data_IF_299364029289
#
_entry.id   IF_299364029289
#
_cell.length_a   1.000
_cell.length_b   1.000
_cell.length_c   1.000
_cell.angle_alpha   90.00
_cell.angle_beta   90.00
_cell.angle_gamma   90.00
#
_symmetry.space_group_name_H-M   'P 1'
#
loop_
_entity.id
_entity.type
_entity.pdbx_description
1 polymer ?
#
# COMPACT_ATOMS: atom_id res chain seq x y z
N UNK A 1 -17.65 -16.52 16.57
CA UNK A 1 -17.80 -14.80 15.53
C UNK A 1 -18.43 -15.07 14.77
N UNK A 2 -19.46 -14.04 14.49
CA UNK A 2 -20.47 -14.21 12.94
C UNK A 2 -19.79 -13.04 12.18
N UNK A 3 -19.27 -13.47 11.25
CA UNK A 3 -19.34 -12.49 9.93
C UNK A 3 -20.54 -11.72 9.89
N UNK A 4 -20.64 -10.61 9.09
CA UNK A 4 -21.30 -9.42 8.70
C UNK A 4 -21.46 -9.86 7.47
N UNK A 5 -20.58 -9.34 6.66
CA UNK A 5 -20.25 -9.56 5.22
C UNK A 5 -19.79 -11.01 4.30
N UNK A 6 -18.85 -11.68 4.88
CA UNK A 6 -18.74 -13.15 4.77
C UNK A 6 -19.97 -14.68 5.52
N UNK A 7 -19.92 -15.13 4.02
CA UNK A 7 -20.91 -16.29 4.64
C UNK A 7 -19.69 -17.19 4.34
N UNK A 8 -19.54 -18.18 5.66
CA UNK A 8 -18.80 -19.64 5.64
C UNK A 8 -19.74 -20.45 6.33
N UNK A 9 -19.64 -21.97 5.64
CA UNK A 9 -20.03 -23.25 5.99
C UNK A 9 -18.85 -24.41 5.50
N UNK A 10 -18.76 -24.71 7.00
CA UNK A 10 -17.78 -26.12 6.71
C UNK A 10 -18.26 -27.22 6.69
N UNK A 11 -18.08 -27.79 5.35
CA UNK A 11 -18.51 -28.95 4.68
C UNK A 11 -17.24 -30.23 4.83
N UNK A 12 -17.63 -31.05 5.42
CA UNK A 12 -16.17 -32.18 5.78
C UNK A 12 -15.30 -31.38 6.17
N UNK A 13 -14.29 -31.76 5.47
CA UNK A 13 -12.71 -30.96 5.67
C UNK A 13 -12.50 -29.93 4.51
N UNK A 14 -14.13 -29.42 4.22
CA UNK A 14 -13.43 -28.06 3.02
C UNK A 14 -14.32 -26.74 3.79
N UNK A 15 -13.84 -25.71 3.82
CA UNK A 15 -14.35 -24.55 3.96
C UNK A 15 -15.41 -24.04 2.42
N UNK A 16 -16.42 -24.13 2.54
CA UNK A 16 -16.98 -23.05 1.72
C UNK A 16 -17.58 -21.22 1.45
N UNK A 17 -16.77 -20.81 1.08
CA UNK A 17 -17.19 -19.12 1.70
C UNK A 17 -18.11 -18.89 0.48
N UNK A 18 -18.37 -17.35 0.65
CA UNK A 18 -19.35 -16.28 -0.32
C UNK A 18 -19.55 -14.98 0.47
N UNK A 19 -20.03 -14.20 -0.71
CA UNK A 19 -20.39 -12.99 -0.04
C UNK A 19 -22.10 -13.14 0.93
N UNK A 20 -22.10 -12.26 1.31
CA UNK A 20 -23.70 -12.42 2.02
C UNK A 20 -24.52 -11.32 1.67
N UNK A 21 -26.01 -11.39 1.47
CA UNK A 21 -26.87 -10.30 1.02
C UNK A 21 -26.64 -9.10 1.21
N UNK A 22 -26.23 -8.89 2.77
CA UNK A 22 -25.72 -7.29 3.19
C UNK A 22 -24.79 -6.99 2.42
N UNK A 23 -23.88 -7.71 2.17
CA UNK A 23 -22.25 -7.26 1.25
C UNK A 23 -22.84 -6.92 0.22
N UNK A 24 -23.71 -7.74 -0.73
CA UNK A 24 -24.28 -7.25 -1.97
C UNK A 24 -24.85 -5.64 -1.70
N UNK A 25 -25.76 -5.33 -0.95
CA UNK A 25 -26.64 -4.19 -0.57
C UNK A 25 -25.17 -3.30 0.44
N UNK A 26 -24.07 -3.29 0.85
CA UNK A 26 -23.22 -2.62 1.29
C UNK A 26 -22.05 -2.21 0.00
N UNK A 27 -21.88 -3.13 -0.55
CA UNK A 27 -20.84 -2.45 -1.56
C UNK A 27 -20.71 -2.95 -2.93
N UNK A 28 -20.50 -1.91 -3.77
CA UNK A 28 -20.33 -2.40 -5.57
C UNK A 28 -19.45 -3.86 -5.33
N UNK A 29 -20.19 -4.05 -6.35
CA UNK A 29 -19.54 -5.67 -7.29
C UNK A 29 -18.07 -6.06 -7.57
N UNK A 30 -17.44 -5.11 -7.91
CA UNK A 30 -16.08 -4.85 -8.02
C UNK A 30 -15.06 -5.41 -6.66
N UNK A 31 -15.46 -4.61 -5.66
CA UNK A 31 -15.02 -4.70 -4.78
C UNK A 31 -15.48 -5.93 -3.64
N UNK A 32 -16.49 -6.78 -4.05
CA UNK A 32 -16.86 -8.11 -3.95
C UNK A 32 -16.26 -8.53 -4.00
N UNK A 33 -15.45 -8.69 -5.61
CA UNK A 33 -15.16 -9.50 -6.61
C UNK A 33 -14.03 -9.54 -6.45
N UNK A 34 -13.45 -8.43 -6.12
CA UNK A 34 -11.79 -8.26 -5.45
C UNK A 34 -11.40 -9.07 -4.14
N UNK A 35 -12.09 -8.87 -3.23
CA UNK A 35 -12.26 -9.37 -1.83
C UNK A 35 -12.53 -11.19 -2.02
N UNK A 36 -13.78 -11.14 -2.61
CA UNK A 36 -13.69 -12.69 -3.01
C UNK A 36 -12.13 -13.48 -3.26
N UNK A 37 -11.83 -13.25 -4.32
CA UNK A 37 -10.51 -13.46 -4.72
C UNK A 37 -9.34 -13.42 -3.79
N UNK A 38 -9.33 -12.34 -3.08
CA UNK A 38 -8.27 -12.01 -1.92
C UNK A 38 -8.49 -13.06 -0.80
N UNK A 39 -9.64 -13.23 -0.41
CA UNK A 39 -9.68 -14.05 0.64
C UNK A 39 -9.63 -15.36 0.17
N UNK A 40 -9.87 -16.09 -1.06
CA UNK A 40 -9.82 -17.44 -1.62
C UNK A 40 -8.01 -17.42 -1.61
N UNK A 41 -7.20 -16.06 -1.86
CA UNK A 41 -5.80 -16.66 -1.63
C UNK A 41 -5.24 -16.73 -0.25
N UNK A 42 -5.80 -15.86 0.49
CA UNK A 42 -5.74 -15.62 2.17
C UNK A 42 -5.87 -17.83 2.35
N UNK A 43 -7.01 -18.10 2.12
CA UNK A 43 -7.43 -19.49 2.37
C UNK A 43 -6.17 -20.35 2.35
N UNK A 44 -5.86 -20.66 1.04
CA UNK A 44 -4.70 -21.11 -0.13
C UNK A 44 -3.41 -20.84 0.57
N UNK A 45 -3.12 -19.92 1.13
CA UNK A 45 -1.94 -19.62 1.80
C UNK A 45 -1.52 -20.26 3.29
N UNK A 46 -2.69 -20.08 4.12
CA UNK A 46 -2.83 -20.78 5.35
C UNK A 46 -3.01 -22.62 5.02
N UNK A 47 -2.91 -22.93 3.82
CA UNK A 47 -2.85 -24.36 3.61
C UNK A 47 -4.52 -25.31 4.22
N UNK A 48 -5.61 -23.91 3.69
CA UNK A 48 -6.70 -24.48 4.32
C UNK A 48 -7.74 -24.26 2.82
N UNK A 49 -7.87 -25.79 2.93
CA UNK A 49 -8.52 -26.24 1.75
C UNK A 49 -10.25 -25.21 1.72
N UNK A 50 -10.12 -24.39 0.99
CA UNK A 50 -11.17 -23.95 0.71
C UNK A 50 -11.84 -23.86 -0.62
N UNK A 51 -13.18 -23.55 -1.10
CA UNK A 51 -14.13 -23.47 -2.30
C UNK A 51 -14.93 -22.18 -2.37
N UNK A 52 -15.59 -21.66 -3.32
CA UNK A 52 -16.50 -20.53 -3.52
C UNK A 52 -17.43 -21.61 -2.89
N UNK A 53 -18.88 -20.61 -2.74
CA UNK A 53 -20.15 -20.95 -2.77
C UNK A 53 -20.81 -21.11 -4.01
N UNK A 54 -21.77 -21.58 -4.77
CA UNK A 54 -22.59 -21.24 -6.10
C UNK A 54 -23.00 -19.98 -6.42
N UNK A 55 -23.63 -19.14 -5.73
CA UNK A 55 -23.80 -17.93 -5.28
C UNK A 55 -22.74 -16.82 -5.86
N UNK A 56 -20.99 -17.50 -4.96
CA UNK A 56 -19.91 -16.44 -5.28
C UNK A 56 -19.43 -16.90 -6.77
N UNK A 57 -19.73 -17.87 -6.97
CA UNK A 57 -18.79 -18.87 -8.26
C UNK A 57 -19.81 -17.86 -9.12
N UNK A 58 -20.92 -17.56 -9.31
CA UNK A 58 -21.51 -16.92 -10.34
C UNK A 58 -21.41 -15.51 -10.21
N UNK A 59 -21.40 -14.89 -9.40
CA UNK A 59 -20.38 -13.48 -8.70
C UNK A 59 -19.06 -13.43 -9.29
N UNK A 60 -18.54 -14.20 -9.47
CA UNK A 60 -16.99 -14.05 -10.09
C UNK A 60 -17.29 -14.39 -11.66
N UNK A 61 -18.07 -15.14 -12.38
CA UNK A 61 -18.22 -15.66 -13.51
C UNK A 61 -18.48 -14.43 -14.22
N UNK A 62 -19.25 -14.13 -13.44
CA UNK A 62 -20.32 -12.30 -14.45
C UNK A 62 -19.49 -11.50 -14.70
N UNK A 63 -18.86 -11.24 -13.60
CA UNK A 63 -18.47 -9.72 -13.16
C UNK A 63 -16.31 -9.74 -13.04
N UNK A 64 -15.88 -10.96 -12.93
CA UNK A 64 -14.76 -10.99 -12.63
C UNK A 64 -13.70 -9.69 -13.48
N UNK A 65 -14.00 -10.39 -14.88
CA UNK A 65 -13.57 -9.39 -15.91
C UNK A 65 -13.60 -8.08 -15.95
N UNK A 66 -15.09 -7.41 -15.72
CA UNK A 66 -15.05 -6.07 -15.48
C UNK A 66 -14.43 -5.71 -14.23
N UNK A 67 -14.31 -6.35 -13.17
CA UNK A 67 -13.77 -5.68 -12.08
C UNK A 67 -12.17 -5.71 -12.39
N UNK A 68 -11.79 -6.61 -13.36
CA UNK A 68 -9.99 -6.66 -13.64
C UNK A 68 -9.57 -5.47 -14.32
N UNK A 69 -10.83 -5.14 -15.31
CA UNK A 69 -10.60 -4.15 -16.56
C UNK A 69 -10.58 -3.12 -15.48
N UNK A 70 -11.79 -2.94 -14.88
CA UNK A 70 -11.99 -1.49 -13.71
C UNK A 70 -10.34 -1.08 -13.32
N UNK A 71 -9.76 -1.89 -12.48
CA UNK A 71 -8.38 -1.98 -12.27
C UNK A 71 -7.45 -1.33 -13.08
N UNK A 72 -7.21 -2.06 -14.44
CA UNK A 72 -6.53 -1.81 -15.29
C UNK A 72 -6.69 -0.28 -16.02
N UNK A 73 -8.03 0.63 -15.74
CA UNK A 73 -8.16 1.91 -15.99
C UNK A 73 -7.69 3.37 -15.05
N UNK A 74 -7.35 2.25 -13.90
CA UNK A 74 -6.44 3.15 -12.83
C UNK A 74 -5.06 3.85 -13.63
N UNK A 75 -4.64 5.03 -12.82
CA UNK A 75 -3.46 5.40 -12.73
C UNK A 75 -2.21 4.57 -12.25
N UNK A 76 -0.93 4.24 -12.41
CA UNK A 76 0.17 4.07 -11.96
C UNK A 76 -0.28 4.45 -10.77
N UNK A 77 -0.72 5.36 -9.65
CA UNK A 77 -0.40 5.34 -8.31
C UNK A 77 -1.86 4.96 -8.24
N UNK A 78 -3.23 4.90 -8.67
CA UNK A 78 -4.02 4.11 -8.30
C UNK A 78 -3.99 2.40 -8.08
N UNK A 79 -3.60 2.11 -9.04
CA UNK A 79 -2.74 0.55 -8.78
C UNK A 79 -2.23 0.28 -8.01
N UNK A 80 -1.33 0.72 -7.55
CA UNK A 80 -0.35 0.63 -6.44
C UNK A 80 -1.01 0.40 -4.96
N UNK A 81 -2.02 1.88 -4.92
CA UNK A 81 -2.77 1.97 -3.67
C UNK A 81 -3.77 0.40 -3.38
N UNK A 82 -4.27 0.02 -4.29
CA UNK A 82 -4.76 -1.57 -4.65
C UNK A 82 -4.17 -2.36 -4.51
N UNK A 83 -3.48 -2.82 -4.97
CA UNK A 83 -2.63 -3.44 -5.33
C UNK A 83 -1.70 -4.25 -3.41
N UNK A 84 -1.38 -2.98 -2.86
CA UNK A 84 -0.86 -3.05 -1.69
C UNK A 84 -2.06 -3.29 -0.33
N UNK A 85 -3.11 -2.75 -0.87
CA UNK A 85 -4.36 -3.39 0.08
C UNK A 85 -4.41 -4.48 0.21
N UNK A 86 -4.96 -5.18 -1.22
CA UNK A 86 -4.94 -6.73 -1.90
C UNK A 86 -3.81 -7.21 -1.40
N UNK A 87 -2.70 -7.37 -1.01
CA UNK A 87 -1.47 -8.37 -0.73
C UNK A 87 -1.53 -8.51 0.56
N UNK A 88 -1.76 -7.14 1.19
CA UNK A 88 -1.76 -6.71 2.75
C UNK A 88 -3.06 -7.75 3.12
N UNK A 89 -4.36 -8.00 2.45
CA UNK A 89 -5.45 -8.68 2.79
C UNK A 89 -5.36 -10.18 2.12
N UNK A 90 -4.29 -10.17 1.64
CA UNK A 90 -4.07 -12.36 1.24
C UNK A 90 -3.08 -12.67 2.53
N UNK A 91 -2.53 -11.67 3.15
CA UNK A 91 -1.50 -12.31 4.49
C UNK A 91 -2.44 -13.05 5.58
N UNK A 92 -1.90 -13.85 6.08
CA UNK A 92 -2.22 -15.13 6.94
C UNK A 92 -2.53 -14.90 8.29
N UNK A 93 -2.36 -13.49 8.49
CA UNK A 93 -1.97 -13.40 10.19
C UNK A 93 -2.81 -12.49 10.77
N UNK A 94 -3.63 -11.19 9.91
CA UNK A 94 -4.22 -10.84 11.14
C UNK A 94 -5.06 -9.98 10.63
N UNK A 95 -5.80 -9.74 9.12
CA UNK A 95 -7.23 -9.29 8.47
C UNK A 95 -8.46 -10.25 9.04
N UNK A 96 -9.40 -9.59 9.54
CA UNK A 96 -10.29 -10.18 9.69
C UNK A 96 -11.16 -9.80 8.15
N UNK A 97 -11.87 -11.04 7.57
CA UNK A 97 -12.73 -10.73 6.14
C UNK A 97 -13.83 -9.62 6.34
N UNK A 98 -14.37 -9.37 6.99
CA UNK A 98 -14.95 -7.77 6.99
C UNK A 98 -14.72 -6.42 6.68
N UNK A 99 -13.80 -6.62 7.55
CA UNK A 99 -12.58 -5.18 7.81
C UNK A 99 -12.01 -5.41 6.34
N UNK A 100 -11.67 -6.68 5.72
CA UNK A 100 -10.28 -6.55 4.63
C UNK A 100 -11.58 -6.03 3.23
N UNK A 101 -12.97 -6.02 3.12
CA UNK A 101 -14.29 -5.73 2.49
C UNK A 101 -13.83 -4.36 2.39
N UNK A 102 -13.87 -3.56 3.38
CA UNK A 102 -13.95 -2.46 3.95
C UNK A 102 -13.07 -1.72 3.45
N UNK A 103 -11.68 -1.83 3.61
CA UNK A 103 -10.06 -1.60 3.09
C UNK A 103 -10.03 -1.51 1.90
N UNK A 104 -10.58 -2.81 1.12
CA UNK A 104 -10.22 -2.50 -0.72
C UNK A 104 -11.66 -1.56 -1.23
N UNK A 105 -12.57 -1.84 -0.75
CA UNK A 105 -13.63 -1.24 -1.34
C UNK A 105 -12.97 0.63 -1.21
N UNK A 106 -12.33 1.22 0.18
CA UNK A 106 -11.86 2.40 0.35
C UNK A 106 -10.93 2.67 -0.45
N UNK A 107 -10.09 1.88 -0.78
CA UNK A 107 -8.85 1.48 -1.60
C UNK A 107 -9.44 2.29 -2.86
N UNK A 108 -9.98 1.12 -3.49
CA UNK A 108 -10.53 1.29 -4.78
C UNK A 108 -11.67 2.90 -4.84
N UNK A 109 -12.34 3.47 -4.33
CA UNK A 109 -12.89 4.78 -3.98
C UNK A 109 -11.51 5.84 -4.01
N UNK A 110 -10.42 5.85 -3.48
CA UNK A 110 -9.48 6.86 -3.38
C UNK A 110 -8.69 6.69 -4.94
N UNK A 111 -8.13 5.46 -5.00
CA UNK A 111 -7.37 4.91 -6.17
C UNK A 111 -8.17 5.75 -7.54
N UNK A 112 -9.40 5.99 -7.64
CA UNK A 112 -9.95 6.71 -8.62
C UNK A 112 -10.50 7.94 -8.25
N UNK A 113 -10.44 8.69 -7.30
CA UNK A 113 -9.95 10.10 -7.13
C UNK A 113 -8.86 10.17 -6.95
N UNK A 114 -7.15 9.75 -7.21
CA UNK A 114 -6.24 9.65 -7.46
C UNK A 114 -5.53 9.50 -8.66
N UNK A 115 -6.30 8.80 -9.51
CA UNK A 115 -6.28 8.19 -10.92
C UNK A 115 -6.46 9.81 -11.81
N UNK A 116 -7.30 10.77 -11.43
CA UNK A 116 -7.73 12.00 -12.13
C UNK A 116 -6.41 12.68 -11.97
N UNK A 117 -5.75 12.75 -11.24
CA UNK A 117 -4.32 13.46 -11.09
C UNK A 117 -3.31 13.18 -11.99
N UNK A 118 -3.18 14.32 -12.36
CA UNK A 118 -1.41 13.81 -13.82
C UNK A 118 -0.16 13.71 -12.76
N UNK A 119 0.14 12.50 -13.29
CA UNK A 119 1.86 12.13 -12.22
C UNK A 119 2.53 12.95 -12.74
N UNK A 120 3.60 13.35 -12.01
CA UNK A 120 4.79 13.87 -12.39
C UNK A 120 5.90 13.32 -12.74
N UNK A 121 6.86 14.01 -13.97
CA UNK A 121 8.05 12.27 -14.28
C UNK A 121 9.22 13.09 -13.51
N UNK A 122 9.13 12.41 -12.20
CA UNK A 122 10.47 12.69 -11.23
C UNK A 122 11.23 11.86 -11.14
N UNK A 123 12.39 11.91 -10.60
CA UNK A 123 13.75 10.89 -10.42
C UNK A 123 14.50 11.19 -9.54
N UNK A 124 15.13 10.47 -8.89
CA UNK A 124 15.62 10.48 -7.74
C UNK A 124 16.94 9.88 -7.95
N UNK A 125 18.05 10.53 -8.39
CA UNK A 125 19.51 10.46 -8.44
C UNK A 125 20.19 9.50 -7.36
N UNK A 126 20.89 8.56 -7.41
CA UNK A 126 21.76 8.10 -6.32
C UNK A 126 23.24 7.41 -7.37
N UNK A 127 24.09 7.09 -6.12
CA UNK A 127 25.45 6.65 -6.52
C UNK A 127 25.57 5.37 -5.42
N UNK A 128 26.29 4.47 -5.26
CA UNK A 128 26.78 3.50 -4.42
C UNK A 128 27.70 3.49 -4.80
N UNK A 129 28.75 3.26 -3.80
CA UNK A 129 30.13 3.00 -3.43
C UNK A 129 30.39 1.99 -1.99
N UNK A 130 31.31 0.58 -2.56
CA UNK A 130 31.76 0.27 -1.46
C UNK A 130 32.33 0.98 0.15
N UNK A 131 32.15 0.34 1.19
CA UNK A 131 32.28 0.46 2.50
C UNK A 131 34.00 0.06 2.28
N UNK A 132 34.56 0.62 3.00
CA UNK A 132 36.26 0.71 2.81
C UNK A 132 36.48 -1.06 3.88
N UNK A 133 35.42 -1.32 4.94
CA UNK A 133 35.98 -2.24 5.57
C UNK A 133 35.03 -3.00 5.86
N UNK A 134 33.90 -2.82 4.93
CA UNK A 134 32.96 -4.11 4.66
C UNK A 134 32.46 -4.28 3.43
N UNK A 135 32.47 -5.50 2.64
CA UNK A 135 31.93 -6.02 1.79
C UNK A 135 30.11 -6.55 1.87
N UNK A 136 29.65 -6.36 2.84
CA UNK A 136 28.18 -6.26 3.31
C UNK A 136 27.57 -4.79 3.43
N UNK A 137 28.50 -3.89 3.29
CA UNK A 137 27.85 -2.55 3.28
C UNK A 137 28.16 -1.60 2.40
N UNK A 138 27.09 -0.99 1.54
CA UNK A 138 27.30 0.65 0.48
C UNK A 138 27.10 1.79 1.36
N UNK A 139 27.54 2.84 0.65
CA UNK A 139 27.50 4.07 1.11
C UNK A 139 26.84 4.48 -0.37
N UNK A 140 25.47 4.66 0.01
CA UNK A 140 24.19 5.98 -0.63
C UNK A 140 24.62 7.20 -1.21
N UNK A 141 24.72 8.06 -1.70
CA UNK A 141 25.18 9.23 -2.24
C UNK A 141 23.77 9.31 -3.10
N UNK A 142 22.58 10.35 -2.56
CA UNK A 142 21.31 10.99 -3.64
C UNK A 142 22.07 12.55 -4.05
N UNK A 143 21.21 12.61 -4.97
CA UNK A 143 21.94 13.57 -5.87
C UNK A 143 20.61 14.17 -6.26
N UNK A 144 20.99 15.81 -6.29
CA UNK A 144 19.92 16.58 -6.49
C UNK A 144 19.00 17.15 -5.25
N UNK A 145 17.83 17.75 -5.34
CA UNK A 145 17.18 18.12 -4.48
C UNK A 145 15.92 17.63 -4.44
N UNK A 146 15.57 16.18 -3.95
CA UNK A 146 14.73 15.46 -3.72
C UNK A 146 13.11 16.62 -2.99
N UNK A 147 13.64 16.82 -1.75
CA UNK A 147 13.28 17.73 -0.69
C UNK A 147 12.48 18.78 -1.24
N UNK A 148 13.05 19.60 -1.92
CA UNK A 148 12.54 20.80 -3.33
C UNK A 148 11.61 20.06 -4.15
N UNK A 149 11.70 19.20 -5.17
CA UNK A 149 11.23 18.07 -6.29
C UNK A 149 10.07 17.77 -5.49
N UNK A 150 9.65 17.31 -4.51
CA UNK A 150 8.42 16.35 -4.45
C UNK A 150 7.76 17.00 -2.93
N UNK A 151 8.13 17.42 -2.07
CA UNK A 151 8.23 17.57 -0.62
C UNK A 151 8.86 16.19 0.55
N UNK A 152 9.35 16.93 2.08
CA UNK A 152 9.75 15.84 2.48
C UNK A 152 9.26 14.79 2.98
N UNK A 153 8.07 14.61 2.69
CA UNK A 153 7.78 12.98 3.15
C UNK A 153 7.61 12.21 1.62
N UNK A 154 6.97 12.54 0.48
CA UNK A 154 6.97 11.79 -0.62
C UNK A 154 8.87 11.76 -0.87
N UNK A 155 9.66 12.55 -0.50
CA UNK A 155 10.89 11.97 -1.05
C UNK A 155 11.94 10.97 0.07
N UNK A 156 11.13 11.02 1.53
CA UNK A 156 11.99 10.22 2.40
C UNK A 156 11.40 8.69 1.93
N UNK A 157 10.31 8.65 1.65
CA UNK A 157 9.39 7.39 1.90
C UNK A 157 10.09 6.98 -0.08
N UNK A 158 10.15 8.08 -1.38
CA UNK A 158 11.01 7.53 -1.91
C UNK A 158 12.33 6.67 -2.14
N UNK A 159 12.97 7.23 -1.33
CA UNK A 159 14.54 7.15 -0.59
C UNK A 159 14.62 5.86 -0.11
N UNK A 160 13.54 5.41 0.93
CA UNK A 160 13.35 4.52 1.82
C UNK A 160 13.23 3.56 0.91
N UNK A 161 11.89 3.58 -0.15
CA UNK A 161 11.47 2.17 -1.40
C UNK A 161 12.83 2.40 -2.16
N UNK A 162 13.73 3.17 -2.75
CA UNK A 162 14.61 2.87 -3.52
C UNK A 162 15.68 2.08 -2.94
N UNK A 163 15.95 2.50 -1.29
CA UNK A 163 17.63 1.94 -0.81
C UNK A 163 16.64 0.65 0.02
N UNK A 164 15.67 0.22 0.06
CA UNK A 164 15.28 -1.05 0.75
C UNK A 164 15.12 -2.20 -0.89
N UNK A 165 14.79 -1.56 -1.60
CA UNK A 165 15.05 -2.61 -2.65
C UNK A 165 15.98 -2.43 -3.20
N UNK A 166 17.39 -1.83 -3.76
CA UNK A 166 18.27 -2.20 -3.74
C UNK A 166 19.47 -2.87 -2.15
N UNK A 167 18.77 -2.63 -1.42
CA UNK A 167 20.11 -3.02 -0.20
C UNK A 167 19.24 -4.90 -0.25
N UNK A 168 18.02 -5.36 -0.78
CA UNK A 168 17.81 -6.60 -0.94
C UNK A 168 18.32 -6.92 -2.17
N UNK A 169 18.28 -6.83 -3.55
CA UNK A 169 18.20 -6.79 -4.54
C UNK A 169 20.16 -7.41 -4.57
N UNK A 170 20.74 -6.46 -4.07
CA UNK A 170 22.51 -6.87 -3.74
C UNK A 170 22.84 -7.70 -2.25
N UNK A 171 21.95 -8.16 -1.49
CA UNK A 171 21.92 -8.56 -0.61
C UNK A 171 23.01 -7.55 0.67
N UNK A 172 23.07 -6.71 0.57
CA UNK A 172 24.10 -5.94 1.33
C UNK A 172 23.33 -4.64 2.50
N UNK A 173 23.95 -4.16 3.45
CA UNK A 173 23.01 -3.32 4.06
C UNK A 173 23.78 -1.83 3.19
N UNK A 174 23.01 -1.07 3.46
CA UNK A 174 23.04 0.22 2.60
C UNK A 174 22.81 1.46 3.78
N UNK A 175 23.62 2.25 3.92
CA UNK A 175 23.58 3.56 4.56
C UNK A 175 23.38 5.18 3.41
N UNK A 176 22.46 5.87 3.48
CA UNK A 176 22.60 7.21 2.92
C UNK A 176 23.57 7.86 4.00
N UNK A 177 24.75 8.34 3.07
CA UNK A 177 25.62 9.70 3.75
C UNK A 177 25.33 10.74 4.11
N UNK A 178 24.72 11.40 3.10
CA UNK A 178 24.30 12.97 2.81
C UNK A 178 23.05 13.10 3.48
N UNK A 179 22.09 12.70 4.15
CA UNK A 179 20.87 12.63 4.84
C UNK A 179 20.48 13.99 5.17
N UNK A 180 21.52 14.29 6.21
CA UNK A 180 21.70 15.78 6.88
C UNK A 180 21.50 17.11 5.27
N UNK A 181 22.16 17.05 4.59
CA UNK A 181 22.01 17.76 3.48
C UNK A 181 20.66 17.92 2.52
N UNK A 182 19.76 16.63 2.66
CA UNK A 182 18.84 16.36 2.35
C UNK A 182 17.97 16.89 2.75
N UNK A 183 17.51 15.93 4.03
CA UNK A 183 16.40 16.91 4.54
C UNK A 183 16.46 17.54 5.98
N UNK A 184 17.45 18.29 5.93
CA UNK A 184 18.22 19.49 6.67
C UNK A 184 18.61 18.77 8.76
N UNK A 185 18.63 19.84 9.43
CA UNK A 185 19.21 19.77 10.62
C UNK A 185 17.88 18.32 11.69
N UNK A 186 17.28 18.77 11.14
CA UNK A 186 15.67 18.87 11.88
C UNK A 186 15.14 17.12 11.42
N UNK A 187 15.88 16.75 10.78
CA UNK A 187 16.02 14.87 10.07
C UNK A 187 16.13 14.22 11.50
N UNK A 188 17.09 14.62 12.03
CA UNK A 188 17.72 13.56 13.64
C UNK A 188 16.49 14.08 14.77
N UNK A 189 15.41 14.71 14.37
CA UNK A 189 14.48 14.69 15.58
C UNK A 189 13.23 13.65 15.60
N UNK A 190 12.97 13.15 16.31
CA UNK A 190 11.39 12.34 16.10
C UNK A 190 10.65 12.76 15.87
N UNK A 191 10.05 12.50 14.49
CA UNK A 191 8.92 13.23 14.24
C UNK A 191 7.45 12.13 14.52
N UNK A 192 6.66 13.12 14.90
CA UNK A 192 5.24 12.77 15.51
C UNK A 192 4.41 11.44 14.20
N UNK A 193 4.24 10.62 14.53
CA UNK A 193 3.35 9.89 13.89
C UNK A 193 1.72 10.40 13.03
N UNK A 194 1.98 10.97 12.00
CA UNK A 194 0.50 11.56 11.44
C UNK A 194 -0.55 10.77 12.06
N UNK A 195 -1.35 11.90 12.49
CA UNK A 195 -2.41 12.04 13.22
C UNK A 195 -3.44 11.95 11.72
N UNK A 196 -4.70 10.73 12.20
CA UNK A 196 -5.97 10.72 10.59
C UNK A 196 -7.01 10.63 11.98
N UNK A 197 -7.32 11.32 11.61
CA UNK A 197 -9.04 11.15 11.85
C UNK A 197 -10.15 10.05 11.34
N UNK A 198 -9.26 9.74 10.68
CA UNK A 198 -10.11 7.99 10.06
C UNK A 198 -9.11 7.13 10.17
N UNK A 199 -8.98 6.12 11.04
CA UNK A 199 -8.72 4.79 11.01
C UNK A 199 -8.34 4.25 9.74
N UNK A 200 -9.41 4.11 9.23
CA UNK A 200 -8.84 3.10 8.14
C UNK A 200 -8.26 3.31 7.28
N UNK A 201 -8.45 4.82 6.76
CA UNK A 201 -7.04 5.77 6.26
C UNK A 201 -5.65 5.75 6.52
N UNK A 202 -5.67 5.63 7.94
CA UNK A 202 -4.43 5.30 8.61
C UNK A 202 -3.59 4.03 8.09
N UNK A 203 -4.78 2.78 8.12
CA UNK A 203 -4.29 1.32 7.77
C UNK A 203 -4.08 1.12 6.63
N UNK A 204 -4.92 2.03 5.23
CA UNK A 204 -4.18 2.01 3.91
C UNK A 204 -3.28 2.22 3.63
N UNK A 205 -2.88 3.78 4.39
CA UNK A 205 -1.66 4.26 4.26
C UNK A 205 -0.31 3.26 5.03
N UNK A 206 -0.77 3.05 6.01
CA UNK A 206 0.11 2.13 6.34
C UNK A 206 0.73 0.91 5.56
N UNK A 207 -0.33 0.33 4.75
CA UNK A 207 -0.38 -1.13 4.01
C UNK A 207 0.81 -0.57 2.43
N UNK A 208 0.19 0.41 2.20
CA UNK A 208 0.92 1.17 1.63
C UNK A 208 2.17 1.70 1.76
N UNK A 209 2.47 1.64 2.57
CA UNK A 209 4.30 2.38 2.69
C UNK A 209 4.78 0.64 3.35
N UNK A 210 4.36 -0.34 3.76
CA UNK A 210 4.65 -1.31 3.65
C UNK A 210 4.87 -2.20 2.20
N UNK A 211 4.34 -1.87 1.80
CA UNK A 211 4.21 -2.84 0.00
C UNK A 211 5.37 -2.20 -0.03
N UNK A 212 5.77 -0.44 -0.49
CA UNK A 212 6.40 0.30 -1.20
C UNK A 212 7.76 -0.32 -0.80
N UNK A 213 8.08 -0.29 0.59
CA UNK A 213 9.27 -0.56 1.64
C UNK A 213 9.91 -1.90 1.45
N UNK A 214 8.84 -2.71 1.60
CA UNK A 214 9.10 -3.96 1.62
C UNK A 214 9.31 -5.16 0.57
N UNK A 215 8.33 -5.00 -0.61
CA UNK A 215 7.77 -5.82 -1.62
C UNK A 215 8.50 -5.30 -3.16
N UNK A 216 8.43 -3.80 -3.19
CA UNK A 216 8.77 -3.22 -4.60
C UNK A 216 10.52 -3.68 -4.76
N UNK A 217 10.46 -4.39 -6.25
CA UNK A 217 11.58 -4.11 -6.49
C UNK A 217 12.49 -2.82 -6.77
N UNK A 218 13.94 -2.62 -7.38
CA UNK A 218 14.34 -1.84 -7.63
C UNK A 218 14.08 -1.05 -8.76
N UNK A 219 13.73 -1.60 -10.04
CA UNK A 219 13.00 -1.19 -11.17
C UNK A 219 11.73 -0.56 -11.34
N UNK A 220 11.00 -1.24 -10.64
CA UNK A 220 9.35 -0.56 -9.63
C UNK A 220 9.81 0.27 -8.80
N UNK A 221 10.51 0.68 -8.13
CA UNK A 221 10.41 1.97 -7.45
C UNK A 221 10.94 3.06 -8.19
N UNK A 222 12.20 2.81 -8.73
CA UNK A 222 12.36 3.90 -9.16
C UNK A 222 11.50 4.77 -10.82
N UNK A 223 10.82 3.53 -11.06
CA UNK A 223 10.04 4.05 -11.91
C UNK A 223 8.25 5.12 -11.12
N UNK A 224 8.30 4.25 -9.90
CA UNK A 224 6.96 5.16 -9.17
C UNK A 224 7.28 6.01 -8.41
N UNK A 225 8.67 6.99 -8.73
CA UNK A 225 8.80 8.06 -7.99
C UNK A 225 7.71 9.31 -7.86
N UNK A 226 7.40 9.48 -9.29
CA UNK A 226 5.94 10.07 -9.44
C UNK A 226 5.04 9.97 -8.92
N UNK A 227 4.11 8.41 -9.00
CA UNK A 227 3.54 8.03 -7.88
C UNK A 227 3.29 7.92 -6.57
N UNK A 228 4.20 7.77 -6.28
CA UNK A 228 4.87 7.88 -4.81
C UNK A 228 4.42 9.35 -4.50
N UNK A 229 4.87 10.37 -5.06
CA UNK A 229 4.55 11.73 -4.63
C UNK A 229 2.38 12.04 -4.73
N UNK A 230 1.97 11.58 -5.94
CA UNK A 230 0.65 11.67 -5.56
C UNK A 230 0.17 10.71 -4.38
N UNK A 231 0.85 9.90 -4.32
CA UNK A 231 0.05 8.77 -3.32
C UNK A 231 0.02 9.88 -1.72
N UNK A 232 1.34 10.10 -1.45
CA UNK A 232 1.96 10.97 -0.06
C UNK A 232 0.86 12.33 -0.19
N UNK A 233 0.52 13.47 -1.33
CA UNK A 233 0.05 14.87 -1.20
C UNK A 233 -1.28 14.25 -1.47
N UNK A 234 -2.11 13.08 -1.62
CA UNK A 234 -2.94 12.57 -1.51
C UNK A 234 -3.67 12.41 0.34
N UNK A 235 -2.52 11.52 0.66
CA UNK A 235 -2.88 11.06 1.81
C UNK A 235 -2.53 12.47 3.10
N UNK A 236 -1.72 13.41 2.43
CA UNK A 236 -1.93 14.91 3.59
C UNK A 236 -2.82 15.20 4.02
N UNK A 237 -3.70 15.76 2.78
CA UNK A 237 -5.54 15.96 2.43
C UNK A 237 -5.86 15.52 4.21
N UNK A 238 -5.93 13.91 4.65
CA UNK A 238 -6.93 13.74 5.92
C UNK A 238 -6.08 13.46 6.91
N UNK A 239 -4.93 13.91 6.77
CA UNK A 239 -3.92 14.59 8.13
C UNK A 239 -4.70 15.60 9.25
N UNK A 240 -5.35 15.01 10.37
CA UNK A 240 -5.31 15.98 11.01
C UNK A 240 -4.29 17.13 11.29
N UNK A 241 -4.82 18.17 11.04
CA UNK A 241 -3.57 19.40 11.25
C UNK A 241 -3.12 19.28 13.15
N UNK A 242 -2.33 19.49 13.62
CA UNK A 242 -2.08 19.69 14.74
C UNK A 242 -2.32 21.67 14.50
N UNK A 243 -3.42 21.59 15.28
CA UNK A 243 -3.76 22.70 15.48
C UNK A 243 -2.61 23.07 16.71
N UNK A 244 -1.46 23.86 16.15
CA UNK A 244 -0.38 24.51 17.43
C UNK A 244 -1.47 25.30 18.23
N UNK A 245 -1.64 25.07 19.14
CA UNK A 245 -2.14 24.86 20.77
C UNK A 245 -0.42 24.90 20.95
N UNK A 246 -0.08 26.54 20.81
CA UNK A 246 0.97 27.72 21.25
C UNK A 246 0.49 28.97 21.38
N UNK A 247 -0.83 28.96 21.75
CA UNK A 247 -0.75 30.23 22.56
C UNK A 247 -1.02 29.91 24.09
N UNK A 248 -0.74 30.89 24.61
CA UNK A 248 -0.60 30.76 26.42
C UNK A 248 -0.23 30.34 27.24
N UNK A 249 0.91 30.19 27.82
CA UNK A 249 0.97 29.96 28.99
C UNK A 249 2.40 30.41 29.33
#
# INVERSE_FOLDING_TARGET
MSFRYLTVERVKNCIVFGASAKAMEDFPVDSIVLWLITTGVSYKSDGVKAKLSPSAESILAENEVSALLSLDELSSAGKMLVESVLLSCEAPVSNDPDQSLELIHLALTHAKSISQVKIPKLKVGYSLKKHRDSAKMKLMTIKGDPVGLMGAEAAGLAIATILNAASRELDVNIAVINKLEIFGPGYSKPRPAPDYADKNIWRIRFMLVDYLTKQMNLLKAKDSIGAIKVLCDHFDQFQTSCQEGSQAS
#
